data_IF_958672889292
#
_entry.id   IF_958672889292
#
_cell.length_a   1.000
_cell.length_b   1.000
_cell.length_c   1.000
_cell.angle_alpha   90.00
_cell.angle_beta   90.00
_cell.angle_gamma   90.00
#
_symmetry.space_group_name_H-M   'P 1'
#
loop_
_entity.id
_entity.type
_entity.pdbx_description
1 polymer ?
#
# COMPACT_ATOMS: atom_id res chain seq x y z
N UNK A 1 -5.39 9.93 16.33
CA UNK A 1 -7.13 9.16 16.09
C UNK A 1 -7.43 10.84 17.16
N UNK A 2 -7.19 10.90 18.64
CA UNK A 2 -7.48 11.74 19.03
C UNK A 2 -7.14 13.12 17.85
N UNK A 3 -7.96 14.29 17.98
CA UNK A 3 -8.09 15.34 17.26
C UNK A 3 -9.33 15.81 16.21
N UNK A 4 -9.41 13.99 15.59
CA UNK A 4 -10.24 14.34 14.45
C UNK A 4 -11.65 14.44 14.81
N UNK A 5 -13.13 15.12 14.74
CA UNK A 5 -14.33 15.29 14.66
C UNK A 5 -14.74 14.20 14.33
N UNK A 6 -14.75 13.36 13.54
CA UNK A 6 -15.05 11.84 12.89
C UNK A 6 -14.26 10.99 13.26
N UNK A 7 -14.51 9.63 13.75
CA UNK A 7 -13.68 8.63 13.98
C UNK A 7 -14.60 7.26 13.12
N UNK A 8 -13.94 6.78 12.89
CA UNK A 8 -14.64 5.57 12.16
C UNK A 8 -15.50 4.60 13.38
N UNK A 9 -16.75 3.90 12.84
CA UNK A 9 -17.78 3.44 14.19
C UNK A 9 -16.55 1.16 14.28
N UNK A 10 -15.55 1.56 13.51
CA UNK A 10 -15.04 0.21 13.83
C UNK A 10 -13.82 0.44 14.19
N UNK A 11 -13.31 -0.73 14.91
CA UNK A 11 -11.59 -0.46 15.17
C UNK A 11 -10.64 -0.81 14.23
N UNK A 12 -9.73 0.70 14.43
CA UNK A 12 -8.37 0.69 13.37
C UNK A 12 -7.43 0.30 14.18
N UNK A 13 -6.92 -0.55 12.53
CA UNK A 13 -5.29 -1.32 12.51
C UNK A 13 -4.45 -0.28 13.03
N UNK A 14 -3.53 -0.65 14.19
CA UNK A 14 -2.63 0.01 14.69
C UNK A 14 -2.97 0.95 15.63
N UNK A 15 -3.86 1.18 15.45
CA UNK A 15 -4.65 2.30 16.81
C UNK A 15 -5.57 1.25 17.84
N UNK A 16 -6.68 0.79 17.28
CA UNK A 16 -7.52 0.34 18.20
C UNK A 16 -6.85 -1.59 18.84
N UNK A 17 -6.20 -1.96 17.51
CA UNK A 17 -5.73 -3.44 17.63
C UNK A 17 -4.21 -3.59 17.22
N UNK A 18 -3.19 -4.00 17.75
CA UNK A 18 -1.94 -4.22 17.48
C UNK A 18 -1.68 -5.13 15.93
N UNK A 19 -0.94 -4.74 15.00
CA UNK A 19 -0.82 -5.70 14.05
C UNK A 19 0.38 -5.65 14.10
N UNK A 20 1.23 -6.10 12.70
CA UNK A 20 2.69 -6.62 12.90
C UNK A 20 2.79 -8.31 13.24
N UNK A 21 4.44 -7.99 13.76
CA UNK A 21 4.67 -9.61 14.08
C UNK A 21 3.98 -9.73 15.89
N UNK A 22 3.25 -11.06 15.87
CA UNK A 22 2.84 -10.85 17.10
C UNK A 22 3.58 -10.92 18.03
N UNK A 23 3.42 -9.98 19.71
CA UNK A 23 4.48 -10.00 20.97
C UNK A 23 4.98 -11.00 21.36
N UNK A 24 3.84 -12.63 21.09
CA UNK A 24 4.79 -13.73 21.50
C UNK A 24 5.44 -14.43 20.65
N UNK A 25 5.80 -14.14 19.11
CA UNK A 25 6.66 -14.64 18.38
C UNK A 25 8.00 -14.24 18.47
N UNK A 26 9.03 -15.57 18.86
CA UNK A 26 10.59 -15.15 18.62
C UNK A 26 11.24 -14.99 17.44
N UNK A 27 11.15 -14.16 16.61
CA UNK A 27 11.94 -14.14 15.27
C UNK A 27 13.10 -14.72 15.08
N UNK A 28 13.62 -16.01 14.45
CA UNK A 28 14.99 -16.40 14.16
C UNK A 28 15.48 -16.12 13.02
N UNK A 29 16.92 -16.57 13.06
CA UNK A 29 17.64 -15.87 11.86
C UNK A 29 17.36 -16.83 10.67
N UNK A 30 17.41 -16.38 9.40
CA UNK A 30 17.21 -17.74 8.40
C UNK A 30 18.46 -18.17 8.28
N UNK A 31 18.57 -19.41 8.28
CA UNK A 31 19.70 -20.10 7.48
C UNK A 31 19.16 -21.47 6.86
N UNK A 32 20.58 -22.21 6.24
CA UNK A 32 19.61 -23.28 5.34
C UNK A 32 19.34 -24.72 5.97
N UNK A 33 19.50 -24.56 7.08
CA UNK A 33 19.02 -25.88 7.92
C UNK A 33 17.76 -25.51 8.33
N UNK A 34 17.52 -24.31 9.28
CA UNK A 34 16.12 -23.91 9.41
C UNK A 34 15.31 -23.68 8.42
N UNK A 35 15.16 -23.65 7.33
CA UNK A 35 14.72 -22.74 6.36
C UNK A 35 14.01 -24.43 5.87
N UNK A 36 12.03 -24.41 5.41
CA UNK A 36 11.55 -24.76 4.74
C UNK A 36 11.55 -25.49 3.47
N UNK A 37 11.45 -26.65 3.03
CA UNK A 37 11.55 -27.50 2.02
C UNK A 37 11.11 -26.41 0.88
N UNK A 38 11.31 -26.58 -0.27
CA UNK A 38 11.33 -25.34 -1.52
C UNK A 38 11.79 -24.26 -1.31
N UNK A 39 12.98 -23.70 -0.47
CA UNK A 39 13.45 -22.46 0.05
C UNK A 39 15.14 -22.48 -1.10
N UNK A 40 15.55 -21.95 -0.85
CA UNK A 40 17.02 -21.86 -1.05
C UNK A 40 17.62 -20.44 -0.47
N UNK A 41 18.40 -20.44 0.61
CA UNK A 41 19.25 -19.32 1.16
C UNK A 41 20.40 -18.77 -0.14
N UNK A 42 19.86 -18.10 -0.57
CA UNK A 42 21.47 -16.83 -0.90
C UNK A 42 21.96 -15.76 -0.49
N UNK A 43 22.68 -15.08 -0.93
CA UNK A 43 23.40 -13.89 -0.43
C UNK A 43 22.10 -12.72 -0.29
N UNK A 44 21.85 -12.65 0.61
CA UNK A 44 20.64 -11.23 1.25
C UNK A 44 19.46 -11.44 0.27
N UNK A 45 19.05 -12.73 0.49
CA UNK A 45 17.96 -13.59 -0.33
C UNK A 45 17.80 -14.61 0.08
N UNK A 46 15.95 -15.15 0.40
CA UNK A 46 15.08 -16.30 0.52
C UNK A 46 14.74 -16.58 -0.72
N UNK A 47 15.09 -17.86 -1.54
CA UNK A 47 14.22 -17.74 -2.91
C UNK A 47 13.44 -19.05 -2.45
N UNK A 48 12.32 -18.87 -3.45
CA UNK A 48 11.24 -19.93 -2.83
C UNK A 48 11.21 -19.79 -4.23
N UNK A 49 11.33 -21.68 -4.40
CA UNK A 49 11.26 -21.88 -5.65
C UNK A 49 10.47 -23.44 -5.71
N UNK A 50 9.56 -24.04 -4.29
CA UNK A 50 9.38 -25.24 -4.30
C UNK A 50 7.80 -24.92 -4.33
N UNK A 51 6.76 -25.75 -4.42
CA UNK A 51 5.26 -25.54 -3.52
C UNK A 51 5.07 -25.32 -2.46
N UNK A 52 3.94 -24.77 -2.36
CA UNK A 52 3.40 -25.04 -0.62
C UNK A 52 4.22 -24.46 0.12
N UNK A 53 5.23 -23.30 0.04
CA UNK A 53 6.26 -23.52 0.91
C UNK A 53 5.54 -21.96 1.91
N UNK A 54 6.02 -22.32 3.57
CA UNK A 54 5.50 -21.39 4.09
C UNK A 54 6.77 -21.07 5.23
N UNK A 55 7.11 -19.71 5.18
CA UNK A 55 8.05 -18.67 6.02
C UNK A 55 7.05 -18.48 7.19
N UNK A 56 7.21 -18.92 8.31
CA UNK A 56 6.95 -18.58 10.09
C UNK A 56 8.09 -18.50 10.81
N UNK A 57 7.88 -17.02 11.48
CA UNK A 57 9.03 -17.00 12.39
C UNK A 57 10.05 -16.15 12.24
N UNK A 58 10.07 -15.98 10.94
CA UNK A 58 11.59 -15.48 10.52
C UNK A 58 12.08 -13.64 10.85
N UNK A 59 13.38 -14.08 11.13
CA UNK A 59 13.85 -12.20 11.15
C UNK A 59 14.47 -12.14 9.66
N UNK A 60 13.24 -10.80 8.74
CA UNK A 60 14.43 -10.68 7.47
C UNK A 60 14.69 -9.63 7.40
N UNK A 61 15.72 -9.15 8.45
CA UNK A 61 16.22 -7.74 8.28
C UNK A 61 17.16 -7.65 7.26
N UNK A 62 17.46 -6.92 6.39
CA UNK A 62 18.87 -7.11 5.34
C UNK A 62 18.34 -7.99 4.66
N UNK A 63 17.14 -8.81 3.93
CA UNK A 63 17.02 -9.68 3.03
C UNK A 63 15.59 -9.30 2.24
N UNK A 64 16.13 -10.26 0.33
CA UNK A 64 15.02 -10.31 -0.16
C UNK A 64 14.14 -11.57 0.03
N UNK A 65 13.12 -11.44 0.20
CA UNK A 65 12.20 -12.42 -0.27
C UNK A 65 11.60 -12.87 -1.35
N UNK A 66 12.29 -13.34 -2.23
CA UNK A 66 11.61 -14.02 -3.84
C UNK A 66 11.16 -14.94 -4.13
N UNK A 67 10.06 -14.55 -4.66
CA UNK A 67 9.26 -15.92 -5.14
C UNK A 67 9.83 -15.52 -6.80
N UNK A 68 10.38 -17.24 -6.83
CA UNK A 68 11.09 -17.28 -8.23
C UNK A 68 9.66 -17.92 -9.15
N UNK A 69 9.77 -17.84 -10.39
CA UNK A 69 8.66 -18.22 -11.27
C UNK A 69 8.26 -20.13 -11.46
N UNK A 70 8.95 -20.70 -10.77
CA UNK A 70 8.99 -21.91 -10.36
C UNK A 70 8.15 -22.27 -9.09
N UNK A 71 7.91 -21.16 -7.85
CA UNK A 71 7.36 -21.58 -6.81
C UNK A 71 5.82 -21.52 -7.59
N UNK A 72 5.09 -22.81 -6.58
CA UNK A 72 3.62 -22.96 -7.60
C UNK A 72 2.76 -23.01 -5.99
N UNK A 73 1.63 -23.31 -5.71
CA UNK A 73 1.15 -23.74 -4.86
C UNK A 73 0.43 -22.31 -4.26
N UNK A 74 0.45 -22.29 -2.53
CA UNK A 74 0.34 -20.82 -1.66
C UNK A 74 1.39 -20.43 -1.22
N UNK A 75 2.64 -19.79 -1.20
CA UNK A 75 3.76 -19.00 -0.62
C UNK A 75 3.09 -18.25 0.28
N UNK A 76 3.34 -18.63 1.60
CA UNK A 76 2.49 -18.13 3.09
C UNK A 76 4.02 -17.46 3.98
N UNK A 77 3.81 -15.84 3.82
CA UNK A 77 4.72 -15.56 4.83
C UNK A 77 4.44 -15.19 5.87
N UNK A 78 4.64 -15.72 7.03
CA UNK A 78 3.33 -15.06 7.98
C UNK A 78 4.19 -14.94 9.71
N UNK A 79 4.07 -13.76 10.40
CA UNK A 79 5.08 -13.72 11.55
C UNK A 79 6.36 -13.39 11.81
N UNK A 80 6.62 -12.65 10.37
CA UNK A 80 8.18 -12.40 10.36
C UNK A 80 8.26 -11.01 9.97
N UNK A 81 9.79 -10.81 10.76
CA UNK A 81 9.87 -9.50 11.25
C UNK A 81 11.14 -9.05 10.41
N UNK A 82 11.10 -7.33 10.02
CA UNK A 82 12.27 -7.38 9.57
C UNK A 82 12.75 -5.67 9.99
N UNK A 83 13.70 -5.53 10.84
CA UNK A 83 14.01 -3.81 11.36
C UNK A 83 14.18 -2.99 10.65
N UNK A 84 15.22 -3.51 9.18
CA UNK A 84 15.25 -2.69 8.04
C UNK A 84 15.62 -3.26 6.75
N UNK A 85 15.54 -2.87 5.90
CA UNK A 85 16.06 -3.54 4.34
C UNK A 85 15.24 -4.58 3.68
N UNK A 86 13.68 -4.68 4.32
CA UNK A 86 13.27 -5.74 3.63
C UNK A 86 12.82 -5.21 2.67
N UNK A 87 12.33 -7.00 1.90
CA UNK A 87 11.60 -6.28 0.18
C UNK A 87 11.33 -7.97 0.31
N UNK A 88 9.75 -7.54 -0.42
CA UNK A 88 9.69 -8.81 -0.68
C UNK A 88 9.04 -8.87 -2.21
N UNK A 89 9.20 -9.59 -3.24
CA UNK A 89 9.58 -9.54 -4.66
C UNK A 89 9.11 -11.21 -5.32
N UNK A 90 8.79 -10.96 -6.34
CA UNK A 90 8.49 -12.17 -7.45
C UNK A 90 8.86 -11.72 -8.87
N UNK A 91 9.49 -12.70 -9.21
CA UNK A 91 9.78 -12.93 -11.16
C UNK A 91 7.98 -12.37 -11.50
N UNK A 92 8.47 -11.90 -13.04
CA UNK A 92 7.53 -11.13 -13.39
C UNK A 92 6.18 -12.62 -13.86
N UNK A 93 6.88 -13.51 -14.04
CA UNK A 93 6.36 -14.99 -14.61
C UNK A 93 5.40 -15.89 -13.14
N UNK A 94 5.84 -15.37 -11.84
CA UNK A 94 5.73 -15.91 -11.05
C UNK A 94 3.81 -15.97 -10.95
N UNK A 95 3.14 -17.18 -10.45
CA UNK A 95 1.97 -17.91 -10.55
C UNK A 95 0.95 -17.97 -9.32
N UNK A 96 2.09 -18.43 -8.16
CA UNK A 96 1.99 -18.68 -7.10
C UNK A 96 1.44 -17.82 -6.24
N UNK A 97 -0.05 -18.24 -5.56
CA UNK A 97 -0.74 -17.24 -4.20
C UNK A 97 0.68 -17.12 -3.17
N UNK A 98 0.77 -15.54 -2.98
CA UNK A 98 1.29 -14.55 -1.66
C UNK A 98 0.63 -14.60 -1.05
N UNK A 99 0.80 -15.12 0.34
CA UNK A 99 0.13 -14.65 1.51
C UNK A 99 1.17 -14.11 2.72
N UNK A 100 0.73 -12.70 3.01
CA UNK A 100 1.60 -12.12 4.32
C UNK A 100 0.64 -12.03 5.09
N UNK A 101 1.34 -11.96 5.82
CA UNK A 101 0.10 -12.09 7.60
C UNK A 101 0.72 -11.94 8.58
N UNK A 102 0.70 -11.22 9.36
CA UNK A 102 1.30 -10.65 10.64
C UNK A 102 3.12 -10.64 10.96
N UNK A 103 3.15 -9.50 9.46
CA UNK A 103 4.61 -9.03 9.31
C UNK A 103 5.03 -7.73 9.88
N UNK A 104 5.85 -7.51 10.05
CA UNK A 104 6.24 -6.19 10.57
C UNK A 104 7.02 -5.60 9.54
N UNK A 105 7.19 -5.07 8.33
CA UNK A 105 8.32 -4.91 7.76
C UNK A 105 9.05 -3.50 7.52
N UNK A 106 9.45 -3.35 8.14
CA UNK A 106 10.48 -1.65 7.57
C UNK A 106 11.37 -2.32 6.59
N UNK A 107 11.36 -1.33 5.37
CA UNK A 107 12.47 -0.89 4.42
C UNK A 107 13.42 -0.45 4.94
N UNK A 108 13.52 0.14 5.44
CA UNK A 108 15.19 0.89 6.50
C UNK A 108 15.15 2.07 5.87
N UNK A 109 14.35 3.71 5.38
CA UNK A 109 14.40 4.52 5.51
C UNK A 109 15.05 5.23 4.20
N UNK A 110 15.73 5.97 4.35
CA UNK A 110 16.61 6.38 3.47
C UNK A 110 17.70 5.39 2.86
N UNK A 111 17.85 4.44 3.54
CA UNK A 111 18.90 3.20 3.18
C UNK A 111 18.40 2.29 2.22
N UNK A 112 16.80 2.30 1.50
CA UNK A 112 16.01 1.39 0.83
C UNK A 112 16.71 1.81 -0.69
N UNK A 113 16.59 0.58 -1.32
CA UNK A 113 16.25 0.87 -3.31
C UNK A 113 15.27 1.36 -2.95
N UNK A 114 15.75 2.72 -3.50
CA UNK A 114 14.41 4.17 -3.73
C UNK A 114 13.65 3.06 -5.06
N UNK A 115 14.03 2.19 -5.98
CA UNK A 115 13.42 1.48 -7.31
C UNK A 115 12.13 0.82 -6.77
N UNK A 116 11.99 0.64 -5.33
CA UNK A 116 11.39 -0.54 -5.11
C UNK A 116 10.31 -0.69 -3.74
N UNK A 117 9.16 -1.11 -3.71
CA UNK A 117 8.30 -1.08 -3.18
C UNK A 117 8.85 -2.13 -1.92
N UNK A 118 8.36 -2.11 -0.73
CA UNK A 118 8.70 -2.87 0.63
C UNK A 118 7.99 -4.80 -0.26
N UNK A 119 6.73 -4.94 -0.52
CA UNK A 119 6.42 -5.67 -1.23
C UNK A 119 5.92 -5.33 -2.95
N UNK A 120 6.82 -6.11 -3.48
CA UNK A 120 6.05 -5.88 -5.14
C UNK A 120 6.53 -7.33 -5.77
N UNK A 121 5.31 -7.74 -6.24
CA UNK A 121 4.86 -8.68 -6.67
C UNK A 121 3.40 -8.83 -8.10
N UNK A 122 4.34 -9.68 -9.24
CA UNK A 122 3.48 -10.04 -10.50
C UNK A 122 2.39 -10.97 -10.07
N UNK A 123 2.53 -11.80 -8.79
CA UNK A 123 1.42 -12.69 -8.49
C UNK A 123 -0.08 -12.16 -7.60
N UNK A 124 -0.97 -12.86 -7.64
CA UNK A 124 -2.16 -12.91 -6.85
C UNK A 124 -1.50 -12.71 -5.26
N UNK A 125 -1.83 -11.81 -4.71
CA UNK A 125 -1.24 -11.20 -3.60
C UNK A 125 -2.70 -10.87 -2.08
N UNK A 126 -2.41 -11.88 -0.85
CA UNK A 126 -3.43 -11.51 -0.18
C UNK A 126 -2.45 -10.71 0.93
N UNK A 127 -2.47 -9.59 1.86
CA UNK A 127 -1.89 -9.01 2.57
C UNK A 127 -2.45 -8.37 3.98
N UNK A 128 -2.37 -9.13 5.06
CA UNK A 128 -3.32 -9.02 6.33
C UNK A 128 -2.50 -8.98 7.75
N UNK A 129 -2.89 -7.88 8.38
CA UNK A 129 -2.82 -8.05 9.68
C UNK A 129 -0.98 -7.65 9.87
N UNK A 130 -0.62 -6.98 8.83
CA UNK A 130 0.11 -6.55 8.95
C UNK A 130 1.15 -5.22 8.81
N UNK A 131 2.83 -4.69 9.67
CA UNK A 131 2.82 -3.31 9.93
C UNK A 131 3.80 -2.90 8.43
N UNK A 132 3.58 -2.20 7.43
CA UNK A 132 4.50 -1.91 6.42
C UNK A 132 4.96 -0.79 6.92
N UNK A 133 6.06 -0.41 6.88
CA UNK A 133 6.69 1.10 7.31
C UNK A 133 8.16 1.63 6.35
N UNK A 134 8.21 2.70 6.58
CA UNK A 134 9.80 3.30 6.39
C UNK A 134 10.28 2.61 4.89
N UNK A 135 9.24 2.83 3.89
CA UNK A 135 10.12 2.16 2.82
C UNK A 135 9.88 3.75 1.85
N UNK A 136 10.41 3.14 0.10
CA UNK A 136 10.18 4.06 -1.03
C UNK A 136 8.47 3.88 -1.37
N UNK A 137 7.96 3.02 -0.80
CA UNK A 137 6.52 2.69 -0.92
C UNK A 137 5.79 1.39 -0.33
N UNK A 138 4.82 1.25 -0.71
CA UNK A 138 4.45 0.07 0.51
C UNK A 138 4.19 -1.00 -0.04
N UNK A 139 2.79 -1.39 -1.07
CA UNK A 139 2.53 -2.54 -1.59
C UNK A 139 2.69 -2.21 -3.60
N UNK A 140 3.44 -2.94 -4.25
CA UNK A 140 2.72 -3.08 -5.83
C UNK A 140 2.31 -4.52 -6.09
N UNK A 141 1.17 -4.43 -6.31
CA UNK A 141 0.85 -5.77 -7.13
C UNK A 141 0.03 -5.35 -8.26
N UNK A 142 -0.62 -7.15 -9.08
CA UNK A 142 -1.54 -6.56 -10.13
C UNK A 142 -2.75 -6.34 -9.51
N UNK A 143 -3.92 -6.04 -10.17
CA UNK A 143 -5.01 -5.91 -9.87
C UNK A 143 -5.74 -7.42 -8.82
N UNK A 144 -5.24 -8.73 -8.93
CA UNK A 144 -5.24 -9.73 -7.97
C UNK A 144 -5.10 -9.62 -6.29
N UNK A 145 -5.88 -8.37 -5.80
CA UNK A 145 -4.95 -7.78 -4.56
C UNK A 145 -6.13 -7.93 -3.63
N UNK A 146 -5.87 -8.94 -2.23
CA UNK A 146 -6.21 -8.66 -0.98
C UNK A 146 -5.63 -8.24 -0.33
N UNK A 147 -5.90 -6.24 0.43
CA UNK A 147 -4.99 -5.57 1.62
C UNK A 147 -6.34 -5.76 2.76
N UNK A 148 -5.88 -6.06 3.88
CA UNK A 148 -6.89 -5.85 5.03
C UNK A 148 -6.28 -5.63 6.26
N UNK A 149 -6.84 -5.02 7.13
CA UNK A 149 -6.30 -4.78 8.82
C UNK A 149 -5.04 -4.51 8.72
N UNK A 150 -3.80 -3.77 7.88
CA UNK A 150 -2.96 -3.54 7.67
C UNK A 150 -2.44 -1.97 7.86
N UNK A 151 -1.23 -1.60 8.36
CA UNK A 151 -0.81 -0.26 9.09
C UNK A 151 0.39 0.08 8.30
N UNK A 152 0.02 0.59 7.30
CA UNK A 152 0.76 1.09 6.11
C UNK A 152 1.60 3.09 6.64
N UNK A 153 2.58 2.72 6.96
CA UNK A 153 3.28 4.44 7.14
C UNK A 153 4.59 4.89 6.66
N UNK A 154 5.06 6.06 6.74
CA UNK A 154 6.03 6.49 7.25
C UNK A 154 6.80 6.37 5.47
N UNK A 155 6.28 6.61 4.18
CA UNK A 155 6.97 6.26 2.74
C UNK A 155 7.45 7.39 2.62
N UNK A 156 8.30 7.46 1.19
CA UNK A 156 8.91 8.52 0.14
C UNK A 156 9.86 9.38 0.83
N UNK A 157 11.25 7.97 1.19
CA UNK A 157 12.44 8.35 1.70
C UNK A 157 13.67 8.39 0.81
N UNK A 158 13.49 9.36 -0.53
CA UNK A 158 14.39 9.21 -1.18
C UNK A 158 13.39 10.02 -2.53
N UNK A 159 14.21 11.21 -3.32
CA UNK A 159 14.31 12.33 -4.05
C UNK A 159 13.61 11.59 -5.18
N UNK A 160 12.26 11.99 -5.80
CA UNK A 160 11.62 11.26 -6.38
C UNK A 160 10.76 10.10 -6.38
N UNK A 161 10.79 9.73 -5.37
CA UNK A 161 10.05 8.17 -5.04
C UNK A 161 8.83 8.35 -5.03
N UNK A 162 8.03 7.24 -5.95
CA UNK A 162 6.86 7.35 -6.31
C UNK A 162 5.71 6.70 -4.60
N UNK A 163 5.73 7.21 -3.80
CA UNK A 163 5.33 6.73 -2.73
C UNK A 163 3.89 6.97 -2.50
N UNK A 164 3.44 5.27 -3.16
CA UNK A 164 2.34 4.99 -3.31
C UNK A 164 2.25 4.35 -2.25
N UNK A 165 1.33 3.91 -0.88
CA UNK A 165 1.42 2.89 0.25
C UNK A 165 0.50 1.91 -0.54
N UNK A 166 -0.34 2.25 -1.58
CA UNK A 166 -0.96 1.35 -2.44
C UNK A 166 -1.09 1.28 -3.96
N UNK A 167 -0.09 0.76 -4.49
CA UNK A 167 0.06 0.48 -6.23
C UNK A 167 -0.66 -0.73 -6.58
N UNK A 168 -1.61 -0.77 -7.32
CA UNK A 168 -2.23 -1.56 -8.33
C UNK A 168 -1.86 -1.40 -9.58
N UNK A 169 -1.61 -2.54 -10.67
CA UNK A 169 -1.06 -2.19 -11.89
C UNK A 169 -2.47 -2.82 -12.30
N UNK A 170 -2.94 -2.54 -13.59
CA UNK A 170 -4.13 -2.82 -14.13
C UNK A 170 -4.11 -4.18 -14.70
N UNK A 171 -4.83 -4.65 -15.55
CA UNK A 171 -5.00 -6.05 -15.74
C UNK A 171 -6.21 -6.23 -16.91
N UNK A 172 -5.75 -7.91 -17.57
CA UNK A 172 -6.29 -7.95 -18.94
C UNK A 172 -7.54 -8.90 -18.44
N UNK A 173 -7.50 -9.31 -17.11
CA UNK A 173 -8.30 -10.38 -17.06
C UNK A 173 -9.36 -9.90 -16.07
N UNK A 174 -10.88 -10.12 -16.16
CA UNK A 174 -12.03 -10.00 -15.77
C UNK A 174 -12.12 -10.34 -14.39
N UNK A 175 -11.36 -11.45 -14.32
CA UNK A 175 -11.84 -11.98 -13.00
C UNK A 175 -11.21 -10.98 -11.75
N UNK A 176 -9.68 -11.00 -12.11
CA UNK A 176 -9.34 -9.92 -10.98
C UNK A 176 -9.41 -8.50 -10.55
N UNK A 177 -9.86 -8.94 -9.20
CA UNK A 177 -10.15 -7.12 -8.37
C UNK A 177 -9.27 -6.71 -7.67
N UNK A 178 -9.21 -5.67 -7.21
CA UNK A 178 -8.21 -5.38 -5.60
C UNK A 178 -9.45 -5.12 -4.83
N UNK A 179 -9.28 -5.58 -3.48
CA UNK A 179 -9.85 -5.56 -2.43
C UNK A 179 -9.40 -4.58 -0.92
N UNK A 180 -9.50 -3.46 -1.10
CA UNK A 180 -8.31 -2.69 -0.13
C UNK A 180 -9.31 -2.24 1.14
N UNK A 181 -9.31 -3.07 2.06
CA UNK A 181 -10.48 -2.49 3.44
C UNK A 181 -9.94 -2.68 4.81
N UNK A 182 -10.23 -1.72 5.41
CA UNK A 182 -9.83 -2.02 7.15
C UNK A 182 -8.61 -1.34 7.07
N UNK A 183 -7.75 -0.96 6.39
CA UNK A 183 -6.13 -0.75 6.24
C UNK A 183 -6.02 0.71 7.36
N UNK A 184 -5.33 0.96 8.09
CA UNK A 184 -4.79 2.18 8.15
C UNK A 184 -3.57 2.72 7.35
N UNK A 185 -3.61 3.87 6.83
CA UNK A 185 -2.72 4.21 6.00
C UNK A 185 -2.31 6.04 6.64
N UNK A 186 -0.94 6.11 6.80
CA UNK A 186 -0.33 7.25 7.82
C UNK A 186 0.69 7.93 6.72
N UNK A 187 0.49 8.95 6.74
CA UNK A 187 1.54 9.94 6.18
C UNK A 187 2.02 10.43 7.68
N UNK A 188 3.79 10.96 8.06
CA UNK A 188 4.38 11.05 9.39
C UNK A 188 3.99 12.77 9.26
N UNK A 189 3.66 13.45 10.45
CA UNK A 189 3.40 15.01 10.74
C UNK A 189 4.80 15.26 10.75
N UNK A 190 6.36 14.95 9.91
CA UNK A 190 7.33 15.53 10.32
C UNK A 190 8.33 15.14 8.89
N UNK A 191 9.36 15.76 8.35
CA UNK A 191 10.06 15.61 7.63
C UNK A 191 11.13 14.74 8.18
N UNK A 192 11.96 13.90 7.29
CA UNK A 192 13.06 13.10 7.58
C UNK A 192 14.47 14.45 8.31
N UNK A 193 15.33 13.55 8.44
CA UNK A 193 16.38 14.02 8.78
C UNK A 193 17.05 15.00 7.78
N UNK A 194 16.66 14.70 6.52
CA UNK A 194 17.33 15.31 5.07
C UNK A 194 16.36 16.36 4.47
N UNK A 195 14.93 16.49 5.32
CA UNK A 195 14.04 17.42 5.05
C UNK A 195 13.41 17.43 4.09
N UNK A 196 12.84 15.80 3.29
CA UNK A 196 11.93 15.17 2.44
C UNK A 196 10.61 15.21 3.05
N UNK A 197 9.65 15.30 2.46
CA UNK A 197 8.51 14.85 3.05
C UNK A 197 8.10 13.57 3.15
N UNK A 198 7.93 12.81 4.41
CA UNK A 198 7.77 11.39 4.87
C UNK A 198 6.25 11.74 4.74
N UNK A 199 5.96 11.27 2.86
CA UNK A 199 4.80 11.10 2.80
C UNK A 199 4.34 10.15 2.02
N UNK A 200 3.03 9.91 1.40
CA UNK A 200 1.83 9.52 0.32
C UNK A 200 1.57 9.93 -0.95
N UNK A 201 2.75 9.44 -1.70
CA UNK A 201 2.32 10.39 -3.31
C UNK A 201 0.82 9.68 -3.41
N UNK A 202 0.19 8.92 -3.43
CA UNK A 202 -1.11 8.50 -3.51
C UNK A 202 -1.12 7.16 -2.53
N UNK A 203 -1.90 7.34 -1.77
CA UNK A 203 -2.19 6.28 -0.24
C UNK A 203 -2.94 5.04 -1.19
N UNK A 204 -3.88 5.19 -1.67
CA UNK A 204 -4.50 3.77 -3.10
C UNK A 204 -4.27 4.32 -3.95
N UNK A 205 -3.67 3.98 -5.16
CA UNK A 205 -3.39 4.44 -6.42
C UNK A 205 -3.51 2.95 -7.57
N UNK A 206 -4.75 3.37 -8.32
CA UNK A 206 -4.80 2.47 -9.20
C UNK A 206 -4.02 2.57 -10.54
N UNK A 207 -2.84 1.92 -11.37
CA UNK A 207 -2.34 2.63 -12.70
C UNK A 207 -2.47 2.19 -13.61
N UNK A 208 -3.51 2.09 -14.76
CA UNK A 208 -3.23 1.50 -15.92
C UNK A 208 -2.63 1.45 -17.07
N UNK A 209 -1.42 1.34 -15.88
CA UNK A 209 0.09 0.90 -17.04
C UNK A 209 0.53 -0.76 -17.28
N UNK A 210 -0.38 -1.55 -16.65
CA UNK A 210 -1.18 -3.13 -17.04
C UNK A 210 -2.51 -3.35 -17.69
N UNK A 211 -3.19 -2.07 -17.99
CA UNK A 211 -4.43 -2.63 -18.24
C UNK A 211 -5.68 -1.67 -17.51
N UNK A 212 -6.78 -2.99 -17.39
CA UNK A 212 -8.01 -2.11 -16.74
C UNK A 212 -8.27 -2.68 -15.49
N UNK A 213 -9.29 -2.19 -14.47
CA UNK A 213 -9.85 -2.43 -13.70
C UNK A 213 -11.05 -2.87 -13.60
N UNK A 214 -11.48 -3.96 -12.97
CA UNK A 214 -12.64 -4.73 -12.55
C UNK A 214 -13.51 -4.59 -11.41
N UNK A 215 -14.57 -4.46 -10.82
CA UNK A 215 -15.28 -4.59 -9.80
C UNK A 215 -14.30 -4.04 -8.00
N UNK A 216 -13.24 -3.83 -8.43
CA UNK A 216 -12.41 -3.28 -7.24
C UNK A 216 -13.09 -2.50 -6.00
N UNK A 217 -12.97 -2.82 -5.14
CA UNK A 217 -13.37 -2.02 -3.52
C UNK A 217 -12.48 -1.60 -2.67
N UNK A 218 -12.64 -0.26 -2.52
CA UNK A 218 -11.71 0.10 -1.76
C UNK A 218 -12.58 0.82 -0.31
N UNK A 219 -12.47 0.27 0.44
CA UNK A 219 -13.59 0.68 1.70
C UNK A 219 -13.09 0.54 3.25
N UNK A 220 -13.67 1.36 4.12
CA UNK A 220 -13.52 1.10 5.64
C UNK A 220 -11.91 1.40 5.72
N UNK A 221 -11.23 1.92 5.20
CA UNK A 221 -9.71 2.51 5.30
C UNK A 221 -9.87 3.71 5.98
N UNK A 222 -8.99 4.08 6.55
CA UNK A 222 -8.54 5.25 7.60
C UNK A 222 -7.34 5.87 6.72
N UNK A 223 -7.05 6.88 5.99
CA UNK A 223 -5.87 7.34 5.03
C UNK A 223 -5.59 8.52 5.94
N UNK A 224 -4.57 9.02 6.49
CA UNK A 224 -4.37 10.35 6.75
C UNK A 224 -2.79 11.08 5.95
N UNK A 225 -3.44 12.10 5.70
CA UNK A 225 -2.04 12.61 5.38
C UNK A 225 -1.26 13.88 6.03
N UNK A 226 -0.85 13.28 7.34
CA UNK A 226 -0.44 14.44 8.27
C UNK A 226 0.48 15.63 7.98
N UNK A 227 0.90 15.45 7.43
CA UNK A 227 2.48 16.51 6.88
C UNK A 227 1.91 17.15 5.22
N UNK A 228 2.00 18.67 5.70
CA UNK A 228 1.70 19.83 4.50
C UNK A 228 2.43 19.31 2.91
N UNK A 229 1.73 19.03 1.41
CA UNK A 229 2.51 18.57 0.68
C UNK A 229 2.81 16.96 0.84
N UNK A 230 2.39 16.48 1.70
CA UNK A 230 2.90 14.76 1.77
C UNK A 230 2.33 13.96 0.59
N UNK A 231 0.76 14.52 0.34
CA UNK A 231 0.37 13.51 -0.71
C UNK A 231 -0.64 14.70 -2.01
N UNK A 232 -0.41 13.96 -3.14
CA UNK A 232 -0.90 14.63 -4.07
C UNK A 232 -2.67 14.30 -3.94
N UNK A 233 -2.96 13.01 -4.00
CA UNK A 233 -4.59 12.27 -3.94
C UNK A 233 -4.61 11.06 -3.07
N UNK A 234 -5.84 10.87 -1.79
CA UNK A 234 -5.54 10.18 -1.19
C UNK A 234 -5.96 8.74 -2.16
N UNK A 235 -7.03 8.41 -2.79
CA UNK A 235 -7.36 7.45 -3.13
C UNK A 235 -7.81 7.81 -4.97
N UNK A 236 -7.34 7.25 -5.64
CA UNK A 236 -7.21 7.34 -7.42
C UNK A 236 -6.81 5.92 -8.11
N UNK A 237 -8.38 6.26 -9.79
CA UNK A 237 -7.99 5.88 -10.55
C UNK A 237 -6.82 6.68 -11.13
N UNK A 238 -5.97 6.59 -11.57
CA UNK A 238 -4.83 6.87 -12.69
C UNK A 238 -5.14 6.16 -14.17
N UNK A 239 -5.85 6.67 -15.06
CA UNK A 239 -6.41 5.43 -15.91
C UNK A 239 -6.28 6.41 -17.36
N UNK A 240 -5.45 6.09 -18.15
CA UNK A 240 -5.18 6.54 -19.61
C UNK A 240 -5.80 5.84 -20.49
N UNK A 241 -5.80 6.77 -21.83
CA UNK A 241 -6.90 6.84 -22.78
C UNK A 241 -7.47 5.41 -23.13
N UNK A 242 -5.74 4.19 -23.05
CA UNK A 242 -6.34 3.20 -23.27
C UNK A 242 -6.92 2.16 -22.50
N UNK A 243 -7.18 2.28 -21.10
CA UNK A 243 -7.96 1.28 -20.10
C UNK A 243 -9.08 2.02 -19.33
N UNK A 244 -9.48 1.46 -18.46
CA UNK A 244 -10.67 1.63 -17.92
C UNK A 244 -10.79 0.96 -16.63
N UNK A 245 -11.31 1.88 -16.00
CA UNK A 245 -11.77 1.00 -14.54
C UNK A 245 -13.26 1.19 -14.52
N UNK A 246 -13.91 -0.33 -14.17
CA UNK A 246 -15.42 -0.45 -13.94
C UNK A 246 -15.95 -0.74 -13.41
N UNK A 247 -16.22 -0.47 -12.43
CA UNK A 247 -17.60 -1.40 -11.23
C UNK A 247 -16.80 -0.75 -9.80
N UNK A 248 -16.28 0.10 -9.73
CA UNK A 248 -15.20 0.46 -8.85
C UNK A 248 -16.54 0.88 -7.78
N UNK A 249 -15.70 0.88 -6.45
CA UNK A 249 -16.69 1.33 -5.24
C UNK A 249 -15.65 1.64 -4.24
N UNK A 250 -15.45 3.04 -4.31
CA UNK A 250 -14.64 3.76 -3.13
C UNK A 250 -15.46 4.26 -1.91
N UNK A 251 -15.60 3.63 -1.48
CA UNK A 251 -16.83 3.99 -0.01
C UNK A 251 -16.46 3.59 1.60
N UNK A 252 -17.19 4.54 2.50
CA UNK A 252 -16.59 4.34 3.42
C UNK A 252 -15.80 4.66 4.01
N UNK A 253 -14.91 5.26 3.08
CA UNK A 253 -13.55 5.58 4.05
C UNK A 253 -13.51 6.93 4.56
N UNK A 254 -12.60 6.91 5.63
CA UNK A 254 -11.92 7.87 6.53
C UNK A 254 -10.69 8.75 6.63
N UNK A 255 -11.28 9.78 5.80
CA UNK A 255 -9.94 10.19 5.12
C UNK A 255 -9.46 11.79 5.69
N UNK A 256 -8.22 12.04 6.14
CA UNK A 256 -8.12 13.52 6.77
C UNK A 256 -7.02 13.55 6.05
N UNK A 257 -7.25 15.23 6.09
CA UNK A 257 -6.04 16.14 5.25
C UNK A 257 -5.25 17.01 6.54
N UNK A 258 -4.12 17.19 6.95
CA UNK A 258 -3.62 18.28 7.70
C UNK A 258 -4.18 19.50 7.06
N UNK A 259 -5.05 20.51 7.58
CA UNK A 259 -5.05 22.00 7.42
C UNK A 259 -6.43 21.48 6.31
N UNK A 260 -6.60 20.71 5.60
CA UNK A 260 -7.65 20.06 5.10
C UNK A 260 -7.33 20.09 3.97
N UNK A 261 -8.83 19.66 3.04
CA UNK A 261 -8.17 18.85 1.33
C UNK A 261 -8.38 20.55 0.56
N UNK A 262 -7.83 20.55 -0.44
CA UNK A 262 -7.68 21.76 -1.45
C UNK A 262 -7.16 22.67 -0.89
N UNK A 263 -5.85 22.63 -0.13
CA UNK A 263 -5.47 23.78 -0.10
C UNK A 263 -4.11 24.22 0.41
N UNK A 264 -3.52 25.44 0.16
CA UNK A 264 -2.42 24.87 -0.37
C UNK A 264 -0.94 24.43 0.55
N UNK A 265 -1.60 24.61 1.82
CA UNK A 265 -0.93 24.10 2.68
C UNK A 265 -1.23 22.95 3.55
N UNK A 266 -2.39 22.45 2.23
CA UNK A 266 -2.98 20.79 2.99
C UNK A 266 -2.39 19.60 2.72
N UNK A 267 -2.30 18.89 3.89
CA UNK A 267 -1.41 17.40 3.79
C UNK A 267 -1.75 16.95 2.43
N UNK A 268 -2.59 17.08 1.52
CA UNK A 268 -2.92 16.23 0.39
C UNK A 268 -3.95 17.30 -0.38
N UNK A 269 -3.25 17.22 -1.66
CA UNK A 269 -3.93 18.36 -2.64
C UNK A 269 -6.01 17.91 -2.50
N UNK A 270 -6.26 16.43 -2.51
CA UNK A 270 -7.46 16.33 -2.90
C UNK A 270 -7.74 14.16 -2.21
N UNK A 271 -9.00 14.17 -1.87
CA UNK A 271 -8.89 13.02 -1.33
C UNK A 271 -9.22 11.92 -2.51
N UNK A 272 -9.54 12.24 -3.04
CA UNK A 272 -9.79 11.77 -4.40
C UNK A 272 -9.39 12.59 -5.82
N UNK A 273 -8.60 11.40 -6.69
CA UNK A 273 -8.13 12.04 -7.63
C UNK A 273 -9.48 12.68 -8.79
N UNK A 274 -9.39 13.33 -9.60
CA UNK A 274 -10.76 14.08 -9.69
C UNK A 274 -10.44 14.05 -11.36
N UNK A 275 -9.92 13.46 -12.21
CA UNK A 275 -9.54 13.18 -13.83
C UNK A 275 -9.09 12.03 -14.46
N UNK A 276 -9.31 10.88 -14.74
CA UNK A 276 -8.92 9.93 -15.71
C UNK A 276 -9.06 10.59 -17.08
N UNK A 277 -8.10 10.36 -18.06
CA UNK A 277 -8.13 10.11 -19.17
C UNK A 277 -8.88 9.21 -19.97
N UNK A 278 -8.81 7.87 -19.21
CA UNK A 278 -9.72 7.00 -19.56
C UNK A 278 -11.12 6.65 -19.13
N UNK A 279 -11.87 5.67 -19.33
CA UNK A 279 -13.08 5.44 -18.73
C UNK A 279 -12.97 5.10 -17.49
N UNK A 280 -13.54 5.75 -16.46
CA UNK A 280 -13.80 5.67 -15.08
C UNK A 280 -15.06 5.32 -14.61
N UNK A 281 -15.64 4.46 -14.05
CA UNK A 281 -16.86 4.09 -13.51
C UNK A 281 -16.92 3.64 -12.39
N UNK A 282 -16.28 4.58 -11.42
CA UNK A 282 -16.34 3.93 -9.99
C UNK A 282 -17.29 4.41 -9.32
N UNK A 283 -18.01 4.42 -8.14
CA UNK A 283 -18.55 4.94 -7.14
C UNK A 283 -18.10 5.18 -6.20
N UNK A 284 -18.40 6.62 -5.98
CA UNK A 284 -17.63 7.28 -4.82
C UNK A 284 -18.56 7.73 -4.17
N UNK A 285 -18.95 7.01 -2.84
CA UNK A 285 -20.01 7.54 -2.05
C UNK A 285 -19.65 7.23 0.21
N UNK A 286 -20.10 7.52 0.63
CA UNK A 286 -20.02 7.68 2.15
C UNK A 286 -19.02 7.56 2.65
N UNK A 287 -17.81 8.47 1.94
CA UNK A 287 -16.35 8.88 2.53
C UNK A 287 -16.55 10.13 3.61
N UNK A 288 -15.95 9.83 4.47
CA UNK A 288 -15.88 10.73 5.91
C UNK A 288 -14.62 11.39 5.60
N UNK A 289 -14.66 13.10 5.54
CA UNK A 289 -13.69 13.77 5.51
C UNK A 289 -13.72 13.67 7.61
N UNK A 290 -12.81 13.47 8.24
CA UNK A 290 -12.54 12.93 9.80
C UNK A 290 -12.10 14.55 10.43
N UNK A 291 -11.42 15.64 9.52
CA UNK A 291 -11.61 16.82 10.07
C UNK A 291 -13.20 17.55 10.28
N UNK A 292 -14.10 17.19 9.45
CA UNK A 292 -15.21 18.12 9.42
C UNK A 292 -16.82 16.84 9.80
N UNK A 293 -16.07 16.00 9.89
CA UNK A 293 -17.33 14.81 9.71
C UNK A 293 -17.90 14.63 8.65
N UNK A 294 -17.92 15.77 7.64
CA UNK A 294 -18.88 15.61 6.49
C UNK A 294 -18.75 14.50 5.59
N UNK A 295 -19.52 13.88 4.81
CA UNK A 295 -19.21 13.31 3.52
C UNK A 295 -18.72 14.22 2.53
N UNK A 296 -17.74 13.53 2.20
CA UNK A 296 -16.45 13.83 0.56
C UNK A 296 -17.39 13.23 -0.45
N UNK A 297 -18.14 14.21 -1.50
CA UNK A 297 -19.10 13.65 -2.56
C UNK A 297 -18.08 13.21 -3.55
N UNK A 298 -17.78 12.41 -4.23
CA UNK A 298 -17.13 11.74 -5.65
C UNK A 298 -17.14 12.86 -6.39
N UNK A 299 -15.77 12.84 -7.40
CA UNK A 299 -15.90 13.67 -8.58
C UNK A 299 -15.77 15.05 -7.70
N UNK A 300 -14.93 15.92 -7.19
CA UNK A 300 -14.54 17.55 -7.29
C UNK A 300 -14.02 17.69 -8.76
N UNK A 301 -14.57 18.49 -9.47
CA UNK A 301 -14.41 19.03 -10.29
C UNK A 301 -13.79 20.17 -9.97
N UNK A 302 -12.41 20.33 -9.97
CA UNK A 302 -11.47 21.41 -9.54
C UNK A 302 -11.34 21.95 -11.31
N UNK A 303 -12.12 22.87 -11.90
CA UNK A 303 -11.57 23.72 -12.98
C UNK A 303 -10.23 24.82 -12.49
N UNK A 304 -9.29 24.50 -12.66
CA UNK A 304 -7.87 24.95 -12.56
C UNK A 304 -8.17 25.91 -12.81
N UNK A 305 -8.29 27.29 -12.28
CA UNK A 305 -8.52 28.75 -12.31
C UNK A 305 -7.04 29.13 -12.87
N UNK A 306 -6.93 29.34 -13.99
CA UNK A 306 -5.36 29.15 -14.67
C UNK A 306 -5.54 30.73 -14.19
N UNK A 307 -4.49 31.21 -13.75
CA UNK A 307 -3.48 32.72 -14.09
C UNK A 307 -2.37 33.00 -13.53
N UNK A 308 -1.47 33.44 -13.74
CA UNK A 308 -0.86 33.38 -14.99
C UNK A 308 0.72 33.02 -14.84
N UNK A 309 1.27 32.94 -15.95
CA UNK A 309 3.02 33.15 -16.11
C UNK A 309 3.41 33.85 -14.97
N UNK A 310 4.37 33.92 -14.22
CA UNK A 310 5.89 34.51 -14.26
C UNK A 310 6.89 33.34 -14.09
#
# INVERSE_FOLDING_TARGET
>A
MAGFVARPPWQVAGVDYPVGVPPQVLLKAPNAENLPKGTALRPEAIHIIGPDVTLDGYDLTDLTVMIDDSASGTVTIKNCGASKGVVIRSTVDATAQVIVSHCTLDGGGMASDPNFQIIKVWCPLTVTYSWIKNGPGGIQSSASLIARYNLLEGFAWSPGAHANAIYIRGTHNKADRAIIEYNTIYSQSARNEENLPVGIGAAIAFFGDGGNFYNSTVSRNVVIAALPGAASYLIGFYVPTHASATGGKITYNYLASVNGFNRTDSGAFGAFYPRSPGLEQADYSANVDMNTGRTIAGLQSHKRTTSPSR
#
